data_IF_913953426787
#
_entry.id   IF_913953426787
#
_cell.length_a   1.000
_cell.length_b   1.000
_cell.length_c   1.000
_cell.angle_alpha   90.00
_cell.angle_beta   90.00
_cell.angle_gamma   90.00
#
_symmetry.space_group_name_H-M   'P 1'
#
loop_
_entity.id
_entity.type
_entity.pdbx_description
1 polymer ?
#
# COMPACT_ATOMS: atom_id res chain seq x y z
N UNK A 1 18.98 10.47 -11.43
CA UNK A 1 19.60 10.08 -10.16
C UNK A 1 20.23 10.59 -8.92
N UNK A 2 20.29 11.86 -9.01
CA UNK A 2 20.76 12.34 -7.73
C UNK A 2 19.30 11.96 -7.23
N UNK A 3 18.16 12.01 -7.53
CA UNK A 3 16.68 11.40 -7.35
C UNK A 3 17.22 9.90 -6.27
N UNK A 4 17.70 9.25 -7.71
CA UNK A 4 17.94 7.60 -7.24
C UNK A 4 19.02 7.91 -6.09
N UNK A 5 20.19 8.31 -6.49
CA UNK A 5 21.39 8.12 -5.62
C UNK A 5 20.87 8.97 -4.00
N UNK A 6 20.40 10.08 -4.37
CA UNK A 6 19.21 10.47 -2.85
C UNK A 6 18.26 9.70 -2.55
N UNK A 7 17.71 8.97 -3.36
CA UNK A 7 16.77 8.41 -2.83
C UNK A 7 17.51 6.71 -2.57
N UNK A 8 18.52 6.63 -2.64
CA UNK A 8 19.24 5.18 -2.27
C UNK A 8 20.12 6.13 -1.70
N UNK A 9 20.53 6.97 -0.87
CA UNK A 9 21.74 7.58 -0.21
C UNK A 9 20.10 7.73 0.85
N UNK A 10 19.14 8.72 0.97
CA UNK A 10 18.30 8.53 1.77
C UNK A 10 17.17 7.23 1.43
N UNK A 11 17.36 6.50 0.98
CA UNK A 11 16.91 5.02 1.24
C UNK A 11 18.21 4.23 2.01
N UNK A 12 19.15 4.73 1.86
CA UNK A 12 20.54 3.95 2.62
C UNK A 12 20.27 5.15 3.79
N UNK A 13 20.52 6.25 3.80
CA UNK A 13 20.34 7.37 4.84
C UNK A 13 18.85 7.12 6.24
N UNK A 14 18.29 6.75 4.82
CA UNK A 14 16.74 5.88 5.72
C UNK A 14 17.01 4.68 6.13
N UNK A 15 17.42 3.97 5.61
CA UNK A 15 17.75 2.35 5.63
C UNK A 15 18.92 2.36 6.82
N UNK A 16 19.88 3.00 7.07
CA UNK A 16 20.84 3.62 8.04
C UNK A 16 20.30 4.37 9.10
N UNK A 17 19.06 4.71 8.97
CA UNK A 17 18.72 5.97 10.31
C UNK A 17 17.69 4.49 10.29
N UNK A 18 16.96 3.88 9.14
CA UNK A 18 16.04 3.03 9.81
C UNK A 18 16.52 1.54 10.45
N UNK A 19 17.78 1.16 9.95
CA UNK A 19 18.82 0.21 10.44
C UNK A 19 18.65 0.32 12.07
N UNK A 20 18.75 1.78 12.48
CA UNK A 20 19.37 2.04 13.60
C UNK A 20 18.06 2.45 14.82
N UNK A 21 17.34 3.28 14.21
CA UNK A 21 16.32 4.12 14.52
C UNK A 21 15.50 3.67 14.18
N UNK A 22 14.50 3.75 12.79
CA UNK A 22 13.20 3.17 12.58
C UNK A 22 13.34 2.22 11.68
N UNK A 23 14.36 0.99 11.17
CA UNK A 23 14.05 0.36 10.50
C UNK A 23 12.69 -0.62 10.22
N UNK A 24 11.93 0.37 9.83
CA UNK A 24 10.51 0.47 9.85
C UNK A 24 10.15 1.11 8.63
N UNK A 25 9.12 0.33 7.51
CA UNK A 25 8.79 0.53 6.55
C UNK A 25 7.72 1.93 6.87
N UNK A 26 7.64 3.11 6.13
CA UNK A 26 7.08 3.67 6.38
C UNK A 26 5.68 3.60 6.43
N UNK A 27 4.57 4.21 6.90
CA UNK A 27 3.21 3.34 6.80
C UNK A 27 2.10 4.11 5.45
N UNK A 28 1.49 3.33 4.90
CA UNK A 28 0.77 3.88 3.95
C UNK A 28 -0.13 5.30 4.50
N UNK A 29 -0.40 5.89 3.61
CA UNK A 29 -0.69 6.90 3.52
C UNK A 29 -1.36 7.56 2.35
N UNK A 30 -2.51 7.92 2.57
CA UNK A 30 -3.24 8.68 1.90
C UNK A 30 -3.26 9.94 1.51
N UNK A 31 -2.48 10.37 0.15
CA UNK A 31 -1.43 11.35 -0.24
C UNK A 31 -2.56 12.55 -1.04
N UNK A 32 -3.45 12.00 -1.73
CA UNK A 32 -4.45 12.52 -2.19
C UNK A 32 -5.79 12.07 -2.85
N UNK A 33 -6.45 12.51 -2.20
CA UNK A 33 -8.25 12.00 -2.91
C UNK A 33 -8.80 13.45 -3.45
N UNK A 34 -8.91 13.05 -4.93
CA UNK A 34 -10.07 14.00 -5.55
C UNK A 34 -10.84 13.87 -6.17
N UNK A 35 -11.47 13.99 -7.41
CA UNK A 35 -13.22 13.62 -7.86
C UNK A 35 -12.39 12.06 -8.74
N UNK A 36 -11.43 11.96 -9.04
CA UNK A 36 -11.25 10.49 -10.30
C UNK A 36 -10.01 9.62 -9.65
N UNK A 37 -9.36 9.85 -8.50
CA UNK A 37 -7.82 9.63 -8.46
C UNK A 37 -8.22 9.65 -6.78
N UNK A 38 -7.17 8.24 -6.23
CA UNK A 38 -7.01 8.66 -4.80
C UNK A 38 -5.52 7.73 -5.27
N UNK A 39 -4.70 8.98 -4.57
CA UNK A 39 -3.31 8.38 -4.35
C UNK A 39 -3.26 8.09 -3.16
N UNK A 40 -2.18 6.60 -2.84
CA UNK A 40 -1.59 6.19 -1.92
C UNK A 40 -0.32 6.05 -1.82
N UNK A 41 0.77 6.35 -1.15
CA UNK A 41 1.89 6.03 -0.94
C UNK A 41 2.23 5.09 0.11
N UNK A 42 3.12 4.20 0.17
CA UNK A 42 3.75 3.46 1.30
C UNK A 42 5.57 3.27 0.67
N UNK A 43 6.05 4.02 1.47
CA UNK A 43 7.50 4.04 1.32
C UNK A 43 7.57 4.84 0.31
N UNK A 44 8.38 4.58 -0.82
CA UNK A 44 8.48 4.99 -1.94
C UNK A 44 7.94 4.71 -3.15
N UNK A 45 7.10 4.21 -2.78
CA UNK A 45 5.81 3.70 -3.76
C UNK A 45 4.74 4.03 -3.63
N UNK A 46 3.83 4.33 -5.12
CA UNK A 46 2.90 5.36 -5.02
C UNK A 46 2.12 4.19 -5.61
N UNK A 47 0.72 4.75 -5.34
CA UNK A 47 -0.15 3.81 -5.76
C UNK A 47 -1.57 4.49 -6.46
N UNK A 48 -1.99 4.93 -7.88
CA UNK A 48 -2.81 5.83 -7.82
C UNK A 48 -4.36 4.63 -8.72
N UNK A 49 -5.27 4.84 -7.72
CA UNK A 49 -6.49 4.43 -8.07
C UNK A 49 -7.04 5.70 -9.14
N UNK A 50 -7.43 4.65 -10.03
CA UNK A 50 -8.03 5.48 -11.19
C UNK A 50 -9.05 5.75 -11.54
N UNK A 51 -9.79 6.09 -11.29
CA UNK A 51 -11.73 5.79 -10.99
C UNK A 51 -12.20 5.90 -13.04
N UNK A 52 -11.69 6.87 -13.73
CA UNK A 52 -11.66 6.89 -14.97
C UNK A 52 -11.46 5.78 -15.62
N UNK A 53 -10.28 5.49 -15.35
CA UNK A 53 -9.85 4.56 -16.33
C UNK A 53 -10.29 2.89 -15.58
N UNK A 54 -10.87 3.03 -13.97
CA UNK A 54 -10.82 1.77 -13.23
C UNK A 54 -9.87 0.59 -13.03
N UNK A 55 -9.06 1.57 -13.05
CA UNK A 55 -7.05 1.25 -12.49
C UNK A 55 -6.78 1.26 -11.19
N UNK A 56 -6.09 0.26 -11.16
CA UNK A 56 -4.86 1.05 -9.75
C UNK A 56 -3.82 0.65 -10.68
N UNK A 57 -3.11 1.72 -10.66
CA UNK A 57 -1.59 1.72 -11.52
C UNK A 57 -0.59 2.17 -10.45
N UNK A 58 0.67 2.10 -11.04
CA UNK A 58 1.97 2.45 -9.65
C UNK A 58 3.21 2.73 -10.84
N UNK A 59 4.03 3.64 -10.98
CA UNK A 59 4.44 3.98 -12.22
C UNK A 59 4.29 3.73 -13.82
N UNK A 60 3.35 4.22 -14.11
CA UNK A 60 2.81 4.18 -15.45
C UNK A 60 2.52 2.61 -15.81
N UNK A 61 1.91 1.94 -14.36
CA UNK A 61 2.05 0.19 -15.07
C UNK A 61 0.69 0.39 -13.94
N UNK A 62 -0.51 -0.15 -15.62
CA UNK A 62 -1.49 -1.01 -14.53
C UNK A 62 -1.10 -2.18 -14.00
N UNK A 63 -1.61 -2.22 -12.16
CA UNK A 63 -1.42 -3.40 -11.83
C UNK A 63 -2.51 -4.15 -11.32
N UNK A 64 -3.40 -3.77 -11.77
CA UNK A 64 -4.83 -4.51 -11.85
C UNK A 64 -5.77 -3.29 -12.27
N UNK A 65 -7.00 -4.32 -12.72
CA UNK A 65 -8.40 -3.29 -13.24
C UNK A 65 -9.25 -3.61 -11.98
N UNK A 66 -10.10 -2.64 -11.76
CA UNK A 66 -10.99 -2.72 -10.67
C UNK A 66 -12.11 -4.45 -11.19
N UNK A 67 -12.38 -5.17 -12.25
CA UNK A 67 -12.98 -6.08 -12.57
C UNK A 67 -12.51 -7.44 -11.93
N UNK A 68 -10.72 -7.60 -11.86
CA UNK A 68 -10.36 -8.19 -11.54
C UNK A 68 -9.57 -7.88 -9.99
N UNK A 69 -9.96 -6.83 -9.39
CA UNK A 69 -9.92 -7.39 -8.01
C UNK A 69 -11.22 -8.03 -7.14
N UNK A 70 -11.15 -9.51 -6.18
CA UNK A 70 -11.51 -9.94 -5.70
C UNK A 70 -11.79 -9.07 -4.89
N UNK A 71 -11.03 -8.77 -3.46
CA UNK A 71 -11.47 -8.26 -2.25
C UNK A 71 -10.32 -7.37 -1.93
N UNK A 72 -10.41 -6.52 -1.01
CA UNK A 72 -9.31 -5.87 -0.26
C UNK A 72 -9.20 -6.43 1.07
N UNK A 73 -8.07 -7.30 0.66
CA UNK A 73 -7.55 -7.81 1.99
C UNK A 73 -6.82 -7.11 3.10
N UNK A 74 -6.88 -6.99 4.65
CA UNK A 74 -6.36 -6.81 5.68
C UNK A 74 -5.90 -7.89 6.04
N UNK A 75 -4.77 -7.89 6.17
CA UNK A 75 -3.80 -9.07 6.69
C UNK A 75 -3.09 -8.95 8.22
N UNK A 76 -3.61 -9.15 8.79
CA UNK A 76 -3.15 -8.87 10.58
C UNK A 76 -1.72 -9.74 10.65
N UNK A 77 -0.95 -9.39 11.12
CA UNK A 77 0.52 -10.12 11.00
C UNK A 77 1.58 -9.86 12.60
N UNK A 78 0.94 -10.75 13.59
CA UNK A 78 1.25 -10.51 15.21
C UNK A 78 2.72 -10.52 14.91
N UNK A 79 3.16 -9.65 16.21
CA UNK A 79 4.33 -9.64 16.09
C UNK A 79 4.95 -10.59 16.46
N UNK A 80 6.54 -10.91 16.48
CA UNK A 80 6.87 -12.24 16.30
C UNK A 80 8.40 -11.58 16.72
N UNK A 81 9.55 -12.58 16.99
CA UNK A 81 10.72 -12.02 16.99
C UNK A 81 11.68 -11.11 16.17
N UNK A 82 12.37 -10.10 16.55
CA UNK A 82 12.57 -9.66 14.99
C UNK A 82 11.38 -8.38 14.24
N UNK A 83 10.14 -8.58 14.53
CA UNK A 83 9.03 -7.91 13.93
C UNK A 83 8.24 -7.14 14.87
N UNK A 84 7.76 -5.89 14.42
CA UNK A 84 6.62 -5.76 15.16
C UNK A 84 5.14 -5.48 14.24
N UNK A 85 4.24 -6.16 15.57
CA UNK A 85 2.71 -6.44 14.67
C UNK A 85 2.58 -5.10 13.69
N UNK A 86 1.80 -5.54 12.80
CA UNK A 86 1.50 -4.47 12.21
C UNK A 86 0.18 -5.04 10.66
N UNK A 87 -0.21 -4.43 9.94
CA UNK A 87 -1.31 -4.74 9.28
C UNK A 87 -0.98 -4.22 7.80
N UNK A 88 -1.18 -5.20 6.87
CA UNK A 88 -1.35 -5.36 5.92
C UNK A 88 -2.08 -5.34 4.62
N UNK A 89 -1.82 -4.66 3.78
CA UNK A 89 -3.32 -4.58 3.23
C UNK A 89 -2.66 -4.35 1.54
N UNK A 90 -3.93 -5.43 0.77
CA UNK A 90 -3.48 -5.71 -0.27
C UNK A 90 -4.92 -6.35 -1.05
N UNK A 91 -4.51 -5.87 -2.48
CA UNK A 91 -5.94 -6.63 -3.48
C UNK A 91 -5.43 -7.75 -3.47
N UNK A 92 -6.45 -8.74 -3.50
CA UNK A 92 -6.92 -9.76 -3.75
C UNK A 92 -7.72 -10.04 -5.13
N UNK A 93 -6.45 -10.72 -6.74
CA UNK A 93 -7.36 -10.45 -7.53
C UNK A 93 -7.65 -11.96 -7.45
N UNK A 94 -8.40 -11.68 -8.82
CA UNK A 94 -9.10 -12.94 -9.33
C UNK A 94 -7.98 -13.85 -9.68
N UNK A 95 -8.18 -15.30 -9.50
CA UNK A 95 -7.33 -16.20 -10.29
C UNK A 95 -6.57 -16.54 -8.81
N UNK A 96 -5.18 -17.51 -9.56
CA UNK A 96 -4.37 -18.31 -8.16
C UNK A 96 -3.51 -17.61 -8.28
N UNK A 97 -3.52 -17.54 -6.55
CA UNK A 97 -2.30 -16.63 -5.76
C UNK A 97 -1.70 -15.23 -6.10
N UNK A 98 -2.75 -14.58 -7.01
CA UNK A 98 -2.41 -13.02 -7.52
C UNK A 98 -2.93 -11.96 -6.67
N UNK A 99 -1.68 -11.28 -6.29
CA UNK A 99 -2.27 -10.01 -5.41
C UNK A 99 -1.20 -8.70 -5.82
N UNK A 100 -1.74 -7.54 -5.43
CA UNK A 100 -1.10 -6.72 -5.45
C UNK A 100 -0.62 -5.96 -3.85
N UNK A 101 0.38 -5.90 -3.86
CA UNK A 101 0.73 -5.60 -1.99
C UNK A 101 0.68 -4.21 -1.82
N UNK A 102 0.02 -3.38 -1.58
CA UNK A 102 -0.35 -2.01 -0.81
C UNK A 102 1.07 -1.56 -0.37
N UNK A 103 0.82 -1.87 0.99
CA UNK A 103 1.79 -2.03 2.14
C UNK A 103 0.98 -2.30 3.57
N UNK A 104 2.16 -1.84 4.35
CA UNK A 104 1.43 -2.33 5.84
C UNK A 104 1.85 -0.61 6.80
N UNK A 105 0.74 -1.32 7.92
CA UNK A 105 0.45 -0.10 8.69
C UNK A 105 0.63 -0.48 10.10
N UNK A 106 1.17 0.18 10.78
CA UNK A 106 1.33 -0.26 12.33
C UNK A 106 -0.04 -0.27 13.41
N UNK A 107 -1.43 0.27 12.65
CA UNK A 107 -2.10 0.83 13.28
C UNK A 107 -3.07 0.28 12.70
N UNK A 108 -4.23 -0.61 13.26
CA UNK A 108 -5.28 -1.21 13.05
C UNK A 108 -6.34 -0.29 12.61
N UNK A 109 -6.88 0.92 12.90
CA UNK A 109 -7.43 1.69 12.70
C UNK A 109 -7.20 2.48 11.54
N UNK A 110 -5.82 2.97 11.17
CA UNK A 110 -5.64 3.45 9.84
C UNK A 110 -5.52 2.10 8.73
N UNK A 111 -5.25 0.67 8.97
CA UNK A 111 -5.69 -0.13 8.03
C UNK A 111 -6.84 0.05 7.45
N UNK A 112 -7.99 0.12 8.48
CA UNK A 112 -9.00 -0.29 8.15
C UNK A 112 -9.42 1.89 7.66
N UNK A 113 -9.29 2.25 7.79
CA UNK A 113 -9.63 3.63 7.23
C UNK A 113 -8.68 3.67 5.49
N UNK A 114 -7.36 3.12 5.32
CA UNK A 114 -7.32 2.96 4.12
C UNK A 114 -8.31 1.91 3.17
N UNK A 115 -8.01 0.40 3.37
CA UNK A 115 -8.79 -0.39 3.29
C UNK A 115 -10.24 0.22 2.65
N UNK A 116 -10.85 0.97 3.60
CA UNK A 116 -12.03 1.54 3.69
C UNK A 116 -12.83 2.56 2.32
N UNK A 117 -11.23 2.96 2.10
CA UNK A 117 -11.36 4.43 1.00
C UNK A 117 -11.01 3.33 -0.21
N UNK A 118 -9.84 2.14 0.12
CA UNK A 118 -9.32 1.83 -1.18
C UNK A 118 -11.24 1.19 -1.78
N UNK A 119 -11.78 0.31 -0.71
CA UNK A 119 -13.32 -0.27 -1.41
C UNK A 119 -14.54 1.05 -1.56
N UNK A 120 -14.15 2.59 -1.18
CA UNK A 120 -15.08 3.42 -1.67
C UNK A 120 -14.95 3.62 -3.26
N UNK A 121 -13.68 3.40 -3.59
CA UNK A 121 -13.35 4.35 -4.59
C UNK A 121 -13.39 2.56 -5.87
N UNK A 122 -13.11 1.67 -5.34
CA UNK A 122 -13.12 0.57 -6.46
C UNK A 122 -14.49 -0.57 -6.56
N UNK A 123 -15.23 -0.17 -5.64
CA UNK A 123 -16.47 -0.92 -5.31
C UNK A 123 -16.43 -2.45 -4.57
N UNK A 124 -15.19 -2.87 -4.02
CA UNK A 124 -14.88 -3.92 -3.48
C UNK A 124 -14.82 -4.30 -2.11
N UNK A 125 -15.19 -5.14 -1.77
CA UNK A 125 -15.15 -5.70 -0.45
C UNK A 125 -13.99 -5.92 0.45
N UNK A 126 -14.00 -5.20 2.05
CA UNK A 126 -12.74 -5.16 2.50
C UNK A 126 -13.41 -6.85 3.34
N UNK A 127 -11.92 -7.75 3.18
CA UNK A 127 -11.61 -8.56 3.97
C UNK A 127 -10.93 -8.70 5.12
N UNK A 128 -10.98 -8.97 6.53
CA UNK A 128 -10.05 -8.95 7.34
C UNK A 128 -9.38 -10.49 7.55
N UNK A 129 -8.48 -10.68 7.59
CA UNK A 129 -7.69 -11.95 7.68
C UNK A 129 -6.85 -12.12 8.70
#
# INVERSE_FOLDING_TARGET
>A
MLGLLRDFINALACELSNLFIFNSPPDIEIQQEGDSRLVLKSGQKQFIINKRLSTVMSRNRVLARFDAIETIDIVHHYSSEGSRENWAIRLNLKGWFSSVYIGITYDAVDASIVAARISAWTGKNVRTL
#
